data_IF_544620022723
#
_entry.id   IF_544620022723
#
_cell.length_a   1.000
_cell.length_b   1.000
_cell.length_c   1.000
_cell.angle_alpha   90.00
_cell.angle_beta   90.00
_cell.angle_gamma   90.00
#
_symmetry.space_group_name_H-M   'P 1'
#
loop_
_entity.id
_entity.type
_entity.pdbx_description
1 polymer ?
#
# COMPACT_ATOMS: atom_id res chain seq x y z
N UNK A 1 -47.61 -2.57 9.81
CA UNK A 1 -45.93 -2.08 10.10
C UNK A 1 -45.35 -3.47 10.15
N UNK A 2 -44.51 -3.32 8.97
CA UNK A 2 -43.64 -4.77 8.57
C UNK A 2 -42.28 -3.45 8.57
N UNK A 3 -41.09 -3.93 9.68
CA UNK A 3 -39.83 -3.61 9.58
C UNK A 3 -39.00 -3.87 8.35
N UNK A 4 -39.15 -2.76 7.92
CA UNK A 4 -37.89 -3.02 6.49
C UNK A 4 -36.53 -2.06 6.87
N UNK A 5 -36.46 -1.70 8.19
CA UNK A 5 -35.26 -0.81 8.41
C UNK A 5 -33.77 -1.24 8.63
N UNK A 6 -33.70 -2.82 8.82
CA UNK A 6 -32.30 -3.28 8.56
C UNK A 6 -31.46 -3.88 7.33
N UNK A 7 -31.50 -3.88 6.14
CA UNK A 7 -31.02 -4.40 5.63
C UNK A 7 -30.21 -3.87 4.13
N UNK A 8 -29.29 -2.89 4.44
CA UNK A 8 -28.57 -1.74 3.51
C UNK A 8 -27.51 -1.05 4.00
N UNK A 9 -26.75 -1.28 4.97
CA UNK A 9 -26.26 -0.61 5.91
C UNK A 9 -24.59 -1.15 6.24
N UNK A 10 -24.61 -2.88 5.82
CA UNK A 10 -23.61 -3.80 5.58
C UNK A 10 -22.04 -3.54 4.64
N UNK A 11 -22.59 -2.86 3.44
CA UNK A 11 -21.64 -2.10 2.75
C UNK A 11 -20.37 -0.99 2.61
N UNK A 12 -21.42 -0.16 3.80
CA UNK A 12 -20.68 1.50 3.82
C UNK A 12 -19.71 1.10 5.15
N UNK A 13 -20.41 -0.21 6.49
CA UNK A 13 -19.47 0.07 7.63
C UNK A 13 -17.93 -0.41 7.24
N UNK A 14 -17.83 -1.29 6.57
CA UNK A 14 -16.48 -2.03 5.91
C UNK A 14 -15.42 -0.89 5.21
N UNK A 15 -16.35 0.45 4.46
CA UNK A 15 -15.05 1.00 3.87
C UNK A 15 -14.76 2.24 5.05
N UNK A 16 -15.53 2.26 5.69
CA UNK A 16 -15.52 3.34 6.75
C UNK A 16 -14.16 2.69 7.91
N UNK A 17 -14.45 1.47 8.33
CA UNK A 17 -13.43 1.02 9.33
C UNK A 17 -12.09 0.91 8.59
N UNK A 18 -11.86 0.38 7.20
CA UNK A 18 -10.35 0.71 6.44
C UNK A 18 -10.13 1.67 6.31
N UNK A 19 -10.81 3.09 6.00
CA UNK A 19 -10.52 4.65 6.15
C UNK A 19 -9.40 4.42 7.64
N UNK A 20 -10.57 4.13 8.95
CA UNK A 20 -9.89 4.38 10.11
C UNK A 20 -8.95 3.79 10.14
N UNK A 21 -8.45 2.45 9.68
CA UNK A 21 -7.28 1.53 9.77
C UNK A 21 -5.98 2.54 8.88
N UNK A 22 -6.73 3.14 7.46
CA UNK A 22 -5.55 3.80 6.87
C UNK A 22 -4.78 5.18 7.43
N UNK A 23 -5.90 5.62 8.13
CA UNK A 23 -5.34 6.90 8.67
C UNK A 23 -4.68 6.66 10.22
N UNK A 24 -5.23 5.41 11.31
CA UNK A 24 -3.98 5.21 12.30
C UNK A 24 -2.75 4.50 11.96
N UNK A 25 -2.79 4.04 10.59
CA UNK A 25 -1.54 3.94 9.78
C UNK A 25 -0.85 5.12 9.20
N UNK A 26 -1.18 5.82 8.88
CA UNK A 26 -0.36 7.15 8.36
C UNK A 26 -0.39 8.08 9.58
N UNK A 27 -1.13 8.07 11.08
CA UNK A 27 -0.44 8.70 12.01
C UNK A 27 0.90 7.99 12.65
N UNK A 28 0.97 6.59 12.28
CA UNK A 28 1.86 6.21 12.88
C UNK A 28 2.94 6.19 12.03
N UNK A 29 2.59 6.12 11.17
CA UNK A 29 3.95 6.62 10.37
C UNK A 29 4.58 8.45 10.84
N UNK A 30 3.38 8.80 10.48
CA UNK A 30 4.45 10.34 10.53
C UNK A 30 5.03 10.87 12.40
N UNK A 31 4.34 10.17 13.38
CA UNK A 31 5.14 9.81 14.48
C UNK A 31 5.95 8.97 15.25
N UNK A 32 6.44 7.93 13.97
CA UNK A 32 7.94 7.46 14.09
C UNK A 32 8.41 8.08 13.41
N UNK A 33 8.31 8.96 12.03
CA UNK A 33 9.18 9.79 11.38
C UNK A 33 9.54 10.81 12.48
N UNK A 34 8.85 11.78 12.61
CA UNK A 34 8.92 12.69 13.76
C UNK A 34 10.01 12.72 14.73
N UNK A 35 9.54 11.57 15.32
CA UNK A 35 9.91 11.34 16.50
C UNK A 35 11.88 10.80 16.58
N UNK A 36 12.48 9.95 15.41
CA UNK A 36 13.27 9.62 15.17
C UNK A 36 13.75 8.56 15.87
N UNK A 37 13.17 7.85 16.61
CA UNK A 37 13.03 6.71 17.43
C UNK A 37 14.51 6.10 17.25
N UNK A 38 14.36 5.80 16.18
CA UNK A 38 15.02 4.47 15.80
C UNK A 38 16.70 5.55 14.51
N UNK A 39 18.11 4.21 14.43
CA UNK A 39 18.70 4.91 13.67
C UNK A 39 18.00 4.57 12.30
N UNK A 40 18.79 5.62 11.05
CA UNK A 40 18.06 5.98 10.13
C UNK A 40 17.57 4.68 9.19
N UNK A 41 18.55 3.64 8.91
CA UNK A 41 18.20 2.22 8.09
C UNK A 41 16.86 1.63 8.68
N UNK A 42 17.04 1.53 10.43
CA UNK A 42 15.58 0.53 10.58
C UNK A 42 14.69 1.79 10.99
N UNK A 43 14.31 3.12 10.81
CA UNK A 43 13.84 3.92 10.69
C UNK A 43 12.88 3.56 9.00
N UNK A 44 13.43 3.67 8.18
CA UNK A 44 13.49 3.59 6.67
C UNK A 44 12.78 1.95 6.86
N UNK A 45 13.36 1.23 6.45
CA UNK A 45 13.01 -0.42 7.20
C UNK A 45 11.07 -0.08 7.51
N UNK A 46 10.94 0.33 8.87
CA UNK A 46 9.72 0.84 9.44
C UNK A 46 8.46 1.08 8.74
N UNK A 47 8.81 2.00 7.91
CA UNK A 47 8.31 2.98 7.04
C UNK A 47 7.55 3.00 6.06
N UNK A 48 8.98 1.75 5.10
CA UNK A 48 8.80 1.03 3.73
C UNK A 48 7.77 0.07 4.37
N UNK A 49 8.00 -1.39 5.50
CA UNK A 49 6.82 -2.06 5.88
C UNK A 49 5.04 -1.44 5.78
N UNK A 50 4.88 0.05 6.63
CA UNK A 50 3.82 0.35 6.81
C UNK A 50 3.20 1.12 5.18
N UNK A 51 4.02 1.28 4.80
CA UNK A 51 3.56 1.86 3.07
C UNK A 51 3.15 0.48 2.56
N UNK A 52 3.87 -0.58 2.64
CA UNK A 52 3.23 -1.73 2.00
C UNK A 52 2.39 -2.33 2.27
N UNK A 53 1.88 -1.90 3.63
CA UNK A 53 0.74 -2.62 4.66
C UNK A 53 -0.83 -1.58 3.89
N UNK A 54 -0.53 -0.71 3.95
CA UNK A 54 -1.15 0.42 3.46
C UNK A 54 -1.57 0.42 2.05
N UNK A 55 -0.84 -0.27 1.07
CA UNK A 55 -1.25 -0.62 -0.12
C UNK A 55 -1.83 -1.75 -0.42
N UNK A 56 -1.30 -2.43 0.31
CA UNK A 56 -2.31 -3.80 0.46
C UNK A 56 -3.68 -3.61 0.81
N UNK A 57 -3.89 -2.66 1.84
CA UNK A 57 -5.06 -2.32 2.36
C UNK A 57 -5.79 -2.06 1.42
N UNK A 58 -5.72 -0.82 0.86
CA UNK A 58 -6.02 -0.23 -0.72
C UNK A 58 -6.76 -1.00 -1.86
N UNK A 59 -5.28 -1.61 -2.04
CA UNK A 59 -5.86 -2.67 -3.07
C UNK A 59 -6.43 -3.97 -2.78
N UNK A 60 -6.87 -4.46 -1.44
CA UNK A 60 -7.78 -5.20 -1.42
C UNK A 60 -9.42 -4.89 -1.16
N UNK A 61 -9.18 -3.72 -0.37
CA UNK A 61 -11.19 -2.72 -0.35
C UNK A 61 -11.57 -2.08 -1.21
N UNK A 62 -10.20 -1.39 -1.14
CA UNK A 62 -11.26 0.02 -2.28
C UNK A 62 -10.77 -0.16 -3.91
N UNK A 63 -10.02 -1.20 -4.15
CA UNK A 63 -9.86 -1.45 -5.42
C UNK A 63 -11.03 -2.86 -5.87
N UNK A 64 -11.75 -3.22 -4.84
CA UNK A 64 -12.54 -4.33 -4.49
C UNK A 64 -12.22 -5.58 -4.73
N UNK A 65 -10.42 -6.14 -4.82
CA UNK A 65 -9.90 -7.37 -5.54
C UNK A 65 -10.12 -8.43 -4.51
N UNK A 66 -10.78 -8.24 -3.39
CA UNK A 66 -11.25 -8.91 -2.56
C UNK A 66 -12.52 -9.93 -2.73
N UNK A 67 -13.65 -9.58 -4.10
CA UNK A 67 -15.24 -10.26 -4.20
C UNK A 67 -14.76 -10.59 -5.78
N UNK A 68 -13.81 -9.95 -6.44
CA UNK A 68 -13.69 -10.23 -7.78
C UNK A 68 -12.56 -11.92 -7.85
N UNK A 69 -12.92 -12.05 -8.57
CA UNK A 69 -12.00 -13.66 -9.33
C UNK A 69 -10.63 -13.57 -9.30
N UNK A 70 -10.13 -14.80 -8.45
CA UNK A 70 -8.99 -15.44 -8.60
C UNK A 70 -8.17 -14.56 -9.94
N UNK A 71 -8.51 -14.84 -10.97
CA UNK A 71 -7.75 -14.60 -12.47
C UNK A 71 -7.09 -12.81 -12.10
N UNK A 72 -8.20 -12.03 -11.83
CA UNK A 72 -8.11 -10.78 -11.86
C UNK A 72 -7.05 -10.59 -10.42
N UNK A 73 -7.28 -10.91 -9.70
CA UNK A 73 -6.12 -10.66 -8.58
C UNK A 73 -4.55 -11.34 -9.06
N UNK A 74 -4.25 -11.65 -9.58
CA UNK A 74 -3.00 -12.41 -10.25
C UNK A 74 -2.84 -11.31 -11.86
N UNK A 75 -3.17 -10.95 -12.52
CA UNK A 75 -3.12 -10.15 -13.29
C UNK A 75 -2.29 -9.36 -12.53
N UNK A 76 -3.33 -8.11 -11.63
CA UNK A 76 -2.74 -6.94 -10.90
C UNK A 76 -1.97 -7.01 -10.13
N UNK A 77 -1.04 -8.21 -9.11
CA UNK A 77 0.18 -8.87 -8.55
C UNK A 77 0.74 -8.92 -9.54
N UNK A 78 1.10 -9.76 -11.11
CA UNK A 78 1.88 -9.86 -12.51
C UNK A 78 2.39 -8.33 -12.34
N UNK A 79 0.79 -7.63 -12.28
CA UNK A 79 1.46 -6.13 -13.35
C UNK A 79 2.77 -5.59 -12.42
N UNK A 80 1.76 -5.15 -11.35
CA UNK A 80 2.66 -4.89 -9.90
C UNK A 80 4.82 -5.01 -9.89
N UNK A 81 4.43 -6.73 -9.79
CA UNK A 81 5.43 -7.01 -9.67
C UNK A 81 6.33 -6.75 -11.27
N UNK A 82 6.08 -6.95 -11.99
CA UNK A 82 6.72 -6.62 -13.54
C UNK A 82 7.36 -5.09 -13.33
N UNK A 83 6.25 -4.04 -12.85
CA UNK A 83 6.63 -2.55 -12.67
C UNK A 83 7.97 -2.33 -11.42
N UNK A 84 7.72 -3.15 -10.60
CA UNK A 84 9.00 -3.12 -9.55
C UNK A 84 10.14 -3.70 -10.41
N UNK A 85 10.04 -4.61 -11.01
CA UNK A 85 11.24 -5.07 -11.65
C UNK A 85 11.95 -4.14 -12.86
N UNK A 86 10.87 -3.46 -13.12
CA UNK A 86 11.15 -2.59 -14.28
C UNK A 86 11.90 -1.30 -13.56
N UNK A 87 11.62 -0.83 -12.69
CA UNK A 87 12.35 0.12 -11.38
C UNK A 87 13.67 0.00 -11.06
N UNK A 88 13.68 -1.40 -10.59
CA UNK A 88 14.72 -2.01 -9.76
C UNK A 88 16.28 -2.06 -11.51
N UNK A 89 15.59 -2.33 -12.92
CA UNK A 89 16.28 -2.10 -13.74
C UNK A 89 16.92 -0.79 -13.96
N UNK A 90 15.79 -0.31 -13.85
CA UNK A 90 16.24 1.56 -14.40
C UNK A 90 17.31 2.09 -13.20
N UNK A 91 16.89 1.76 -12.23
CA UNK A 91 18.07 1.77 -10.93
C UNK A 91 19.55 1.69 -10.99
N UNK A 92 19.59 0.01 -11.24
CA UNK A 92 20.67 -0.15 -11.63
C UNK A 92 21.41 -0.07 -13.08
N UNK A 93 20.66 0.88 -13.69
CA UNK A 93 21.00 1.65 -14.72
C UNK A 93 21.46 3.07 -15.33
N UNK A 94 20.87 3.97 -13.82
CA UNK A 94 21.16 4.67 -12.99
C UNK A 94 22.05 4.86 -12.66
N UNK A 95 22.57 4.14 -11.69
CA UNK A 95 24.03 3.86 -11.03
C UNK A 95 25.06 3.52 -12.30
N UNK A 96 24.73 2.88 -13.26
CA UNK A 96 26.00 2.46 -14.04
C UNK A 96 26.16 3.83 -15.05
N UNK A 97 25.32 4.80 -15.04
CA UNK A 97 25.93 6.07 -15.61
C UNK A 97 26.23 6.89 -14.78
N UNK A 98 26.24 6.77 -13.37
CA UNK A 98 26.91 7.60 -12.47
C UNK A 98 28.56 7.29 -12.70
N UNK A 99 28.43 5.60 -12.49
CA UNK A 99 29.82 4.63 -12.75
C UNK A 99 30.74 5.08 -13.67
N UNK A 100 29.55 5.30 -15.00
CA UNK A 100 30.43 5.91 -16.34
C UNK A 100 30.89 7.48 -16.58
N UNK A 101 30.37 8.35 -15.88
CA UNK A 101 31.05 9.58 -15.58
C UNK A 101 31.05 9.91 -16.78
N UNK A 102 29.86 9.98 -17.53
CA UNK A 102 29.65 11.39 -18.57
C UNK A 102 29.32 12.34 -17.85
N UNK A 103 30.00 13.02 -18.10
CA UNK A 103 29.68 15.22 -17.54
C UNK A 103 28.48 15.48 -18.32
#
# INVERSE_FOLDING_TARGET
MHTVADTHDEGKGQYFWVWGALLLLTAVEVVLAYRQVFQPIRMLEALMILSVIKSALIIGWFMHLKYEIAAMKWVMMVAVCICLCLMCVFFADAFRIIHLGVK
#
